data_IF_997643360303
#
_entry.id   IF_997643360303
#
_cell.length_a   1.000
_cell.length_b   1.000
_cell.length_c   1.000
_cell.angle_alpha   90.00
_cell.angle_beta   90.00
_cell.angle_gamma   90.00
#
_symmetry.space_group_name_H-M   'P 1'
#
loop_
_entity.id
_entity.type
_entity.pdbx_description
1 polymer ?
#
# COMPACT_ATOMS: atom_id res chain seq x y z
N UNK A 1 -7.31 -12.91 7.35
CA UNK A 1 -6.59 -12.06 7.01
C UNK A 1 -5.19 -12.58 6.76
N UNK A 2 -4.77 -12.59 5.75
CA UNK A 2 -3.17 -12.90 5.62
C UNK A 2 -2.73 -11.30 4.97
N UNK A 3 -1.47 -11.53 6.42
CA UNK A 3 -0.91 -10.49 6.13
C UNK A 3 0.72 -10.16 5.57
N UNK A 4 1.69 -9.54 5.22
CA UNK A 4 2.54 -9.76 4.18
C UNK A 4 2.87 -8.66 4.05
N UNK A 5 4.77 -8.38 4.48
CA UNK A 5 5.46 -7.44 4.66
C UNK A 5 6.12 -6.78 3.43
N UNK A 6 6.25 -5.09 2.86
CA UNK A 6 7.13 -4.63 1.91
C UNK A 6 7.98 -3.86 2.68
N UNK A 7 9.24 -4.28 2.19
CA UNK A 7 10.34 -3.44 2.56
C UNK A 7 10.28 -1.86 1.80
N UNK A 8 10.41 -0.68 1.90
CA UNK A 8 10.20 0.53 1.02
C UNK A 8 11.78 0.66 0.88
N UNK A 9 12.07 1.21 -0.51
CA UNK A 9 13.37 1.44 -1.02
C UNK A 9 13.90 3.09 -0.66
N UNK A 10 12.81 3.98 -0.19
CA UNK A 10 13.24 5.10 0.58
C UNK A 10 12.10 5.50 1.36
N UNK A 11 12.28 6.52 1.60
CA UNK A 11 11.19 7.11 2.93
C UNK A 11 9.80 6.96 3.13
N UNK A 12 9.31 6.89 1.74
CA UNK A 12 7.71 6.37 1.31
C UNK A 12 7.92 5.63 0.18
N UNK A 13 6.44 5.11 -0.08
CA UNK A 13 6.14 4.22 -1.54
C UNK A 13 4.27 5.08 -1.52
N UNK A 14 4.04 5.63 -2.56
CA UNK A 14 2.69 6.00 -2.81
C UNK A 14 1.62 4.90 -2.99
N UNK A 15 0.27 5.26 -2.58
CA UNK A 15 -0.70 4.17 -2.70
C UNK A 15 -0.77 2.81 -3.49
N UNK A 16 -0.79 4.36 -5.21
CA UNK A 16 -0.98 3.49 -6.18
C UNK A 16 0.09 2.22 -6.31
N UNK A 17 1.59 3.01 -6.29
CA UNK A 17 2.54 2.21 -6.39
C UNK A 17 2.85 0.53 -5.73
N UNK A 18 2.12 0.72 -4.13
CA UNK A 18 1.74 -0.02 -3.18
C UNK A 18 1.20 -1.01 -3.69
N UNK A 19 0.30 -0.59 -4.26
CA UNK A 19 -1.42 -1.57 -4.83
C UNK A 19 -0.12 -2.67 -6.48
N UNK A 20 0.66 -2.01 -6.75
CA UNK A 20 1.04 -2.61 -7.89
C UNK A 20 2.55 -3.55 -7.36
N UNK A 21 3.16 -2.90 -6.40
CA UNK A 21 4.00 -3.76 -6.20
C UNK A 21 3.42 -5.08 -5.69
N UNK A 22 2.79 -4.95 -4.42
CA UNK A 22 1.71 -6.19 -4.02
C UNK A 22 1.31 -7.14 -5.09
N UNK A 23 0.94 -6.68 -6.26
CA UNK A 23 0.17 -7.28 -6.99
C UNK A 23 -1.62 -7.76 -7.18
N UNK A 24 -1.80 -6.53 -5.82
CA UNK A 24 -3.59 -6.57 -5.89
C UNK A 24 -3.96 -5.74 -6.81
N UNK A 25 -2.73 -5.20 -7.47
CA UNK A 25 -3.72 -4.07 -8.60
C UNK A 25 -2.64 -4.46 -9.99
N UNK A 26 -2.85 -4.75 -11.19
CA UNK A 26 -2.51 -5.32 -12.28
C UNK A 26 -1.89 -4.32 -13.00
N UNK A 27 -2.35 -2.98 -12.99
CA UNK A 27 -1.91 -1.73 -13.59
C UNK A 27 -2.23 -0.87 -12.94
N UNK A 28 -1.88 0.45 -13.55
CA UNK A 28 -1.90 1.75 -12.52
C UNK A 28 -3.47 2.24 -12.61
N UNK A 29 -4.33 1.58 -13.46
CA UNK A 29 -5.34 1.94 -14.06
C UNK A 29 -6.48 0.93 -12.98
N UNK A 30 -6.16 -0.19 -12.62
CA UNK A 30 -6.64 -1.00 -12.09
C UNK A 30 -6.17 -0.58 -10.49
N UNK A 31 -5.39 -0.13 -10.20
CA UNK A 31 -4.88 0.79 -8.58
C UNK A 31 -5.72 1.55 -8.48
N UNK A 32 -6.07 2.56 -9.24
CA UNK A 32 -7.15 3.85 -9.55
C UNK A 32 -8.20 3.16 -8.99
N UNK A 33 -8.70 2.76 -9.86
CA UNK A 33 -10.10 2.03 -9.51
C UNK A 33 -10.17 1.77 -8.30
N UNK A 34 -9.45 0.60 -7.55
CA UNK A 34 -9.67 0.26 -6.30
C UNK A 34 -9.75 1.57 -5.33
N UNK A 35 -8.56 2.15 -5.39
CA UNK A 35 -8.36 3.25 -4.86
C UNK A 35 -9.75 4.18 -4.54
N UNK A 36 -10.03 4.66 -5.65
CA UNK A 36 -11.06 5.47 -5.85
C UNK A 36 -12.49 5.07 -5.39
N UNK A 37 -12.41 3.61 -5.74
CA UNK A 37 -13.92 3.08 -5.26
C UNK A 37 -14.04 2.74 -3.58
N UNK A 38 -13.28 3.13 -3.04
CA UNK A 38 -12.86 3.15 -1.21
C UNK A 38 -12.93 1.55 -0.65
N UNK A 39 -12.18 0.70 -1.34
CA UNK A 39 -11.57 -0.27 -1.24
C UNK A 39 -10.51 -0.75 -0.36
N UNK A 40 -9.57 0.48 -0.01
CA UNK A 40 -8.39 0.11 0.13
C UNK A 40 -8.26 1.36 1.62
N UNK A 41 -7.92 0.74 2.95
CA UNK A 41 -7.26 1.08 3.93
C UNK A 41 -6.29 1.40 4.51
N UNK A 42 -6.03 2.53 5.02
CA UNK A 42 -4.40 2.75 5.55
C UNK A 42 -4.85 3.13 7.02
N UNK A 43 -4.36 2.19 7.70
CA UNK A 43 -4.41 2.63 9.37
C UNK A 43 -5.43 2.38 9.57
N UNK A 44 -6.77 1.54 8.75
CA UNK A 44 -7.76 1.39 9.47
C UNK A 44 -8.85 2.43 8.88
N UNK A 45 -8.12 3.58 8.18
CA UNK A 45 -9.31 4.80 7.22
C UNK A 45 -8.96 5.00 5.94
N UNK A 46 -10.70 4.59 5.48
CA UNK A 46 -10.60 4.81 3.90
C UNK A 46 -9.64 6.12 3.69
N UNK A 47 -8.78 5.37 2.34
CA UNK A 47 -7.69 6.45 1.46
C UNK A 47 -8.49 6.10 0.27
N UNK A 48 -8.70 7.33 -0.35
CA UNK A 48 -8.85 7.36 -2.00
C UNK A 48 -8.28 8.30 -2.86
N UNK A 49 -7.23 8.31 -2.18
CA UNK A 49 -5.69 9.13 -2.56
C UNK A 49 -4.66 8.62 -3.20
N UNK A 50 -4.60 8.45 -5.02
CA UNK A 50 -3.68 6.70 -5.08
C UNK A 50 -2.12 7.56 -4.91
N UNK A 51 -1.83 8.89 -4.97
CA UNK A 51 -0.55 9.26 -4.75
C UNK A 51 -0.19 9.51 -3.19
N UNK A 52 -1.04 9.08 -2.43
CA UNK A 52 -1.04 9.57 -0.62
C UNK A 52 -0.01 8.90 -0.61
N UNK A 53 1.13 9.21 0.05
CA UNK A 53 2.51 8.94 0.43
C UNK A 53 2.40 7.99 1.75
N UNK A 54 2.94 6.61 1.92
CA UNK A 54 2.78 5.97 2.81
C UNK A 54 4.40 5.39 3.17
N UNK A 55 4.78 5.24 4.34
CA UNK A 55 5.80 5.07 5.39
C UNK A 55 5.73 3.77 6.14
N UNK A 56 7.39 3.74 6.34
CA UNK A 56 7.28 2.44 7.52
C UNK A 56 6.35 2.64 8.34
N UNK A 57 5.96 1.56 9.10
CA UNK A 57 4.94 1.53 10.46
C UNK A 57 3.61 1.23 9.88
N UNK A 58 3.14 2.10 8.67
CA UNK A 58 1.67 1.87 8.03
C UNK A 58 1.22 0.72 7.68
N UNK A 59 -0.22 0.01 8.02
CA UNK A 59 -0.90 -0.96 7.42
C UNK A 59 -1.54 -0.89 6.55
N UNK A 60 -1.66 -1.35 5.02
CA UNK A 60 -2.66 -1.08 4.66
C UNK A 60 -3.28 -2.46 4.25
N UNK A 61 -4.99 -2.02 3.84
CA UNK A 61 -5.59 -3.34 4.23
C UNK A 61 -6.68 -3.39 3.20
N UNK A 62 -7.07 -4.34 2.18
CA UNK A 62 -7.75 -4.31 1.20
C UNK A 62 -8.14 -5.83 0.70
N UNK A 63 -9.41 -6.36 0.29
CA UNK A 63 -10.06 -7.44 0.34
C UNK A 63 -9.38 -8.33 1.13
N UNK A 64 -9.51 -8.38 2.39
CA UNK A 64 -8.92 -9.59 3.60
C UNK A 64 -7.74 -9.57 3.09
N UNK A 65 -6.78 -8.87 2.66
CA UNK A 65 -4.98 -9.36 2.59
C UNK A 65 -4.44 -7.83 3.39
N UNK A 66 -3.60 -7.64 4.18
CA UNK A 66 -2.47 -6.94 4.76
C UNK A 66 -1.38 -7.37 4.26
N UNK A 67 -0.91 -5.63 4.29
CA UNK A 67 0.33 -5.51 3.98
C UNK A 67 1.37 -4.30 5.08
N UNK A 68 2.12 -4.73 5.72
CA UNK A 68 2.68 -4.13 6.87
C UNK A 68 3.82 -3.14 6.05
N UNK A 69 3.96 -1.89 6.13
CA UNK A 69 5.62 -1.22 5.46
C UNK A 69 6.87 -1.16 6.42
N UNK A 70 7.64 -1.51 5.97
CA UNK A 70 9.11 -1.89 6.96
C UNK A 70 9.84 -0.81 6.44
N UNK A 71 10.71 -0.17 6.77
CA UNK A 71 11.45 0.75 6.53
C UNK A 71 12.44 0.37 5.74
N UNK A 72 12.87 1.22 5.03
CA UNK A 72 14.69 0.85 3.99
C UNK A 72 15.31 0.41 4.92
N UNK A 73 15.87 -1.26 4.08
CA UNK A 73 16.88 -1.58 5.47
C UNK A 73 18.30 -0.27 5.41
N UNK A 74 18.21 -0.21 6.75
CA UNK A 74 19.08 0.25 6.98
C UNK A 74 20.54 -0.35 6.53
N UNK A 75 21.02 0.22 5.85
CA UNK A 75 22.48 0.05 5.48
C UNK A 75 23.30 -0.07 6.74
N UNK A 76 23.27 -1.42 7.01
CA UNK A 76 24.27 -1.80 8.14
C UNK A 76 25.09 -2.11 7.58
#
# INVERSE_FOLDING_TARGET
>A
MTETTLTLRGEHITLDALLKATGWAGSGGAAKQLITAGEVRVDGAVETRRGAKLRAGQRVVMAGQAVRLLPAAAAT
#
